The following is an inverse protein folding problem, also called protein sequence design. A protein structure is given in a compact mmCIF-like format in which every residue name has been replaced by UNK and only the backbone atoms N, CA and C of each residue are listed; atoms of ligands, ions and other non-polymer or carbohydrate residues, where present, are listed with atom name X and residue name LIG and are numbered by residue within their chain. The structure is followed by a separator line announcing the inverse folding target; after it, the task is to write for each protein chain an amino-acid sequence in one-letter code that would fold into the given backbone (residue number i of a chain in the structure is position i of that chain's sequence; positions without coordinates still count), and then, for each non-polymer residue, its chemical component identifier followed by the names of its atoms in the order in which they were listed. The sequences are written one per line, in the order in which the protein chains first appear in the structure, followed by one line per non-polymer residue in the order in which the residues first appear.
data_IF_177496499041
#
_entry.id   IF_177496499041
#
_cell.length_a   1.000
_cell.length_b   1.000
_cell.length_c   1.000
_cell.angle_alpha   90.00
_cell.angle_beta   90.00
_cell.angle_gamma   90.00
#
_symmetry.space_group_name_H-M   'P 1'
#
loop_
_entity.id
_entity.type
_entity.pdbx_description
1 polymer ?
#
# COMPACT_ATOMS: atom_id res chain seq x y z
N UNK A 1 10.95 -6.25 5.50
CA UNK A 1 10.41 -4.80 6.83
C UNK A 1 10.76 -5.07 8.10
N UNK A 2 10.50 -6.03 9.14
CA UNK A 2 10.78 -6.02 10.63
C UNK A 2 12.72 -6.28 10.98
N UNK A 3 13.32 -7.39 9.40
CA UNK A 3 14.25 -7.31 9.67
C UNK A 3 15.11 -6.18 9.25
N UNK A 4 14.96 -4.93 8.57
CA UNK A 4 15.39 -3.95 7.84
C UNK A 4 15.27 -2.58 9.17
N UNK A 5 13.75 -2.74 9.70
CA UNK A 5 13.91 -1.99 10.94
C UNK A 5 14.50 -2.22 11.92
N UNK A 6 15.00 -3.73 12.40
CA UNK A 6 15.64 -4.22 13.24
C UNK A 6 17.34 -3.36 13.29
N UNK A 7 17.59 -3.92 12.06
CA UNK A 7 19.13 -3.30 10.86
C UNK A 7 18.83 -1.75 11.36
N UNK A 8 18.08 -1.23 10.94
CA UNK A 8 18.23 0.33 11.30
C UNK A 8 18.21 0.62 12.88
N UNK A 9 17.11 -0.04 13.69
CA UNK A 9 17.63 0.28 15.00
C UNK A 9 18.50 -0.08 15.53
N UNK A 10 19.19 -1.07 15.53
CA UNK A 10 20.84 -1.40 15.74
C UNK A 10 22.11 -0.22 15.56
N UNK A 11 21.83 0.39 14.14
CA UNK A 11 22.81 1.24 13.30
C UNK A 11 22.22 2.59 13.81
N UNK A 12 21.69 3.45 14.44
CA UNK A 12 21.39 4.63 14.34
C UNK A 12 20.17 4.81 15.52
N UNK A 13 20.23 3.85 16.84
CA UNK A 13 19.36 4.17 17.57
C UNK A 13 20.68 5.16 18.88
N UNK A 14 21.28 4.83 18.45
CA UNK A 14 22.37 5.83 19.76
C UNK A 14 23.71 6.27 18.28
N UNK A 15 23.42 7.12 17.60
CA UNK A 15 24.65 7.10 16.43
C UNK A 15 25.61 8.17 16.51
N UNK A 16 26.96 7.84 18.06
CA UNK A 16 27.80 8.50 18.36
C UNK A 16 28.92 9.00 17.34
N UNK A 17 28.71 8.13 16.03
CA UNK A 17 29.70 8.32 14.74
C UNK A 17 28.85 8.61 13.81
N UNK A 18 27.97 8.70 13.65
CA UNK A 18 27.13 9.07 12.22
C UNK A 18 26.95 10.53 12.12
N UNK A 19 27.27 11.33 11.52
CA UNK A 19 26.55 12.69 11.02
C UNK A 19 25.43 13.15 10.08
N UNK A 20 24.11 13.69 11.13
CA UNK A 20 23.19 14.13 10.58
C UNK A 20 23.36 15.07 9.45
N UNK A 21 22.72 15.29 8.57
CA UNK A 21 22.61 16.38 7.51
C UNK A 21 22.25 17.61 7.77
N UNK A 22 23.19 18.53 8.13
CA UNK A 22 22.71 19.67 8.35
C UNK A 22 22.09 20.72 6.63
N UNK A 23 20.86 20.63 7.10
CA UNK A 23 20.01 21.89 6.11
C UNK A 23 20.29 23.12 6.53
N UNK A 24 20.43 24.04 5.82
CA UNK A 24 20.78 25.25 6.01
C UNK A 24 19.73 25.91 4.78
N UNK A 25 18.68 26.85 5.63
CA UNK A 25 17.93 27.17 3.93
C UNK A 25 18.38 28.98 4.46
N UNK A 26 18.99 29.69 3.70
CA UNK A 26 19.19 31.21 3.53
C UNK A 26 18.31 31.97 2.56
N UNK A 27 17.31 32.94 3.02
CA UNK A 27 16.57 33.59 1.61
C UNK A 27 16.57 35.12 2.83
N UNK A 28 16.06 36.06 1.52
CA UNK A 28 16.13 37.32 1.43
C UNK A 28 14.60 37.91 1.55
N UNK A 29 14.11 37.94 3.25
CA UNK A 29 12.98 38.76 2.75
C UNK A 29 12.61 40.07 2.49
N UNK A 30 11.92 40.95 1.38
CA UNK A 30 12.20 42.02 1.36
C UNK A 30 10.63 42.86 1.57
N UNK A 31 10.79 43.48 2.28
CA UNK A 31 9.44 44.21 2.26
C UNK A 31 8.74 45.17 1.17
N UNK A 32 7.41 44.97 0.94
CA UNK A 32 6.86 45.67 -0.25
C UNK A 32 6.17 47.04 -0.39
N UNK A 33 6.56 47.58 1.09
CA UNK A 33 6.48 49.05 1.26
C UNK A 33 7.64 49.97 1.47
N UNK A 34 8.79 49.23 1.95
CA UNK A 34 9.57 50.07 2.27
C UNK A 34 10.89 49.11 1.28
N UNK A 35 11.05 48.20 0.49
CA UNK A 35 12.23 47.57 0.34
C UNK A 35 13.58 47.98 1.00
N UNK A 36 13.07 47.39 2.27
CA UNK A 36 13.94 47.00 3.20
C UNK A 36 13.83 45.39 2.91
N UNK A 37 15.74 45.01 2.97
CA UNK A 37 15.78 43.42 2.72
C UNK A 37 16.24 42.93 4.20
N UNK A 38 15.66 41.88 4.64
CA UNK A 38 16.17 41.43 5.60
C UNK A 38 16.36 39.36 4.97
N UNK A 39 17.55 39.52 5.73
CA UNK A 39 18.34 38.21 5.44
C UNK A 39 17.86 37.37 6.87
N UNK A 40 17.35 36.16 6.33
CA UNK A 40 16.77 35.31 7.08
C UNK A 40 17.47 34.03 6.94
N UNK A 41 17.98 32.94 8.12
CA UNK A 41 18.65 31.68 7.86
C UNK A 41 18.19 31.04 8.61
N UNK A 42 17.56 29.91 8.01
CA UNK A 42 17.20 28.77 9.19
C UNK A 42 18.29 27.54 9.12
N UNK A 43 18.05 27.04 10.44
CA UNK A 43 18.87 25.18 10.30
C UNK A 43 17.88 24.68 11.03
N UNK A 44 18.02 23.28 9.49
CA UNK A 44 17.36 22.36 10.64
C UNK A 44 17.76 21.82 11.89
N UNK A 45 16.96 21.77 13.24
CA UNK A 45 17.60 21.35 14.64
C UNK A 45 17.34 20.24 14.76
N UNK A 46 17.53 18.51 13.97
CA UNK A 46 17.29 17.46 14.06
C UNK A 46 18.29 16.69 15.15
N UNK A 47 17.86 16.90 16.62
CA UNK A 47 18.44 15.94 17.46
C UNK A 47 18.41 14.65 17.07
N UNK A 48 19.43 13.86 17.05
CA UNK A 48 19.33 12.10 16.64
C UNK A 48 19.23 11.32 18.04
N UNK A 49 19.83 12.00 18.79
CA UNK A 49 19.01 10.96 20.45
C UNK A 49 17.88 11.25 21.24
N UNK A 50 17.24 12.30 20.01
CA UNK A 50 15.65 12.77 20.45
C UNK A 50 14.80 12.07 20.10
N UNK A 51 13.13 12.11 20.31
CA UNK A 51 12.15 11.62 19.81
C UNK A 51 12.14 12.18 17.89
N UNK A 52 13.04 12.70 17.90
CA UNK A 52 13.22 13.49 16.05
C UNK A 52 13.70 11.79 15.46
N UNK A 53 14.70 11.48 15.84
CA UNK A 53 15.14 10.11 15.35
C UNK A 53 13.97 8.58 15.76
N UNK A 54 13.36 8.59 14.64
CA UNK A 54 12.19 7.34 14.73
C UNK A 54 12.94 6.18 15.25
N UNK A 55 14.65 6.10 14.52
CA UNK A 55 15.31 4.65 15.27
C UNK A 55 15.21 4.67 16.55
N UNK A 56 15.05 5.13 17.68
CA UNK A 56 15.77 5.31 18.83
C UNK A 56 14.80 3.93 19.58
N UNK A 57 13.20 3.71 18.74
CA UNK A 57 12.90 2.84 19.79
C UNK A 57 12.41 1.56 18.86
N UNK A 58 12.51 0.88 18.88
CA UNK A 58 12.34 -0.44 18.09
C UNK A 58 10.58 -0.23 17.32
N UNK A 59 9.56 0.16 18.01
CA UNK A 59 8.38 0.37 17.55
C UNK A 59 8.40 1.12 16.64
N UNK A 60 8.79 2.20 16.80
CA UNK A 60 9.23 3.71 15.63
C UNK A 60 9.84 3.11 14.62
N UNK A 61 11.18 2.55 14.82
CA UNK A 61 12.16 2.08 13.68
C UNK A 61 11.00 1.32 12.68
N UNK A 62 10.12 0.27 13.60
CA UNK A 62 9.42 -0.38 12.53
C UNK A 62 7.95 0.60 12.08
N UNK A 63 7.32 1.50 12.31
CA UNK A 63 6.61 2.47 11.80
C UNK A 63 7.34 3.26 11.23
N UNK A 64 8.82 3.54 10.91
CA UNK A 64 9.33 4.36 10.28
C UNK A 64 9.94 3.36 8.59
N UNK A 65 10.40 2.45 9.08
CA UNK A 65 10.74 1.67 7.89
C UNK A 65 8.93 1.14 7.18
N UNK A 66 8.18 0.64 8.07
CA UNK A 66 6.84 1.29 7.34
C UNK A 66 6.63 1.66 6.34
N UNK A 67 6.87 3.64 6.49
CA UNK A 67 6.67 4.24 5.42
C UNK A 67 7.58 4.35 3.87
N UNK A 68 8.36 3.38 4.26
CA UNK A 68 9.58 3.29 3.29
C UNK A 68 8.69 2.85 1.73
N UNK A 69 7.80 1.94 2.14
CA UNK A 69 6.30 2.01 0.92
C UNK A 69 6.04 2.81 0.15
N UNK A 70 5.98 3.88 1.13
CA UNK A 70 5.17 5.26 0.42
C UNK A 70 6.81 6.04 -0.34
N UNK A 71 7.53 6.04 0.31
CA UNK A 71 8.92 6.76 -0.49
C UNK A 71 9.32 7.70 0.47
N UNK A 72 9.15 7.60 2.24
CA UNK A 72 9.33 8.39 3.19
C UNK A 72 10.46 7.87 3.74
N UNK A 73 11.34 8.40 3.62
CA UNK A 73 13.14 7.72 3.99
C UNK A 73 13.92 8.49 4.61
N UNK A 74 13.53 9.05 6.48
CA UNK A 74 13.83 9.65 7.28
C UNK A 74 15.46 9.43 7.45
N UNK A 75 15.85 7.76 7.72
CA UNK A 75 16.99 7.58 7.97
C UNK A 75 17.82 8.04 6.77
N UNK A 76 17.07 8.41 5.34
CA UNK A 76 18.58 9.05 4.20
C UNK A 76 18.33 10.10 4.30
N UNK A 77 17.11 10.82 4.85
CA UNK A 77 17.11 11.95 4.18
C UNK A 77 17.98 13.13 5.83
N UNK A 78 17.75 12.56 6.72
CA UNK A 78 19.11 13.03 8.00
C UNK A 78 19.63 12.42 8.71
N UNK A 79 20.19 11.31 8.50
CA UNK A 79 22.09 10.89 8.38
C UNK A 79 22.63 10.83 7.13
N UNK A 80 23.83 11.56 7.46
CA UNK A 80 24.63 11.33 6.31
C UNK A 80 25.69 10.02 6.54
N UNK A 81 25.66 8.83 6.07
CA UNK A 81 26.19 7.67 6.08
C UNK A 81 25.76 7.08 5.14
N UNK A 82 26.92 6.06 4.30
CA UNK A 82 27.15 5.55 2.77
C UNK A 82 26.46 4.10 3.55
N UNK A 83 26.53 3.61 4.85
CA UNK A 83 25.98 2.34 5.00
C UNK A 83 24.72 2.42 5.40
N UNK A 84 24.51 3.41 5.68
CA UNK A 84 22.73 3.56 5.86
C UNK A 84 21.98 3.78 4.44
N UNK A 85 22.95 4.15 3.18
CA UNK A 85 22.16 4.48 1.82
C UNK A 85 22.28 2.95 1.11
N UNK A 86 23.57 2.32 1.37
CA UNK A 86 23.56 0.77 0.73
C UNK A 86 22.75 0.03 1.42
N UNK A 87 22.17 -0.06 2.57
CA UNK A 87 21.39 -0.77 3.03
C UNK A 87 19.97 -0.68 2.52
N UNK A 88 19.57 1.01 2.54
CA UNK A 88 18.56 1.75 1.74
C UNK A 88 18.17 1.01 0.63
N UNK A 89 19.19 1.43 -0.03
CA UNK A 89 19.11 0.98 -2.07
C UNK A 89 18.88 -0.89 -2.09
N UNK A 90 19.52 -2.09 -0.93
CA UNK A 90 19.35 -2.86 -1.21
C UNK A 90 17.94 -3.15 -0.34
N UNK A 91 17.13 -2.67 0.31
CA UNK A 91 15.73 -2.83 0.73
C UNK A 91 14.65 -2.25 0.03
N UNK A 92 15.41 -1.33 -1.18
CA UNK A 92 14.20 -0.93 -1.98
C UNK A 92 14.23 -1.79 -2.78
N UNK A 93 15.18 -2.40 -3.39
CA UNK A 93 15.49 -3.45 -4.54
C UNK A 93 14.25 -4.49 -3.89
N UNK A 94 14.56 -5.47 -2.69
CA UNK A 94 14.11 -6.19 -2.30
C UNK A 94 12.42 -6.10 -2.29
N UNK A 95 12.05 -4.74 -1.67
CA UNK A 95 10.99 -4.49 -1.03
C UNK A 95 9.99 -4.29 -2.12
N UNK A 96 10.64 -3.08 -3.05
CA UNK A 96 9.90 -2.37 -4.06
C UNK A 96 9.83 -2.98 -5.30
N UNK A 97 11.22 -3.95 -6.19
CA UNK A 97 11.02 -4.41 -7.19
C UNK A 97 10.36 -6.12 -7.06
N UNK A 98 11.21 -6.66 -5.59
CA UNK A 98 10.77 -7.90 -5.87
C UNK A 98 9.79 -8.61 -5.73
N UNK A 99 9.50 -8.17 -4.42
CA UNK A 99 7.77 -8.28 -3.44
C UNK A 99 6.77 -7.66 -3.88
N UNK A 100 6.85 -6.81 -4.37
CA UNK A 100 5.74 -5.48 -5.14
C UNK A 100 5.51 -6.26 -6.33
N UNK A 101 6.35 -6.90 -7.04
CA UNK A 101 6.11 -7.34 -8.69
C UNK A 101 5.51 -8.48 -8.46
N UNK A 102 6.36 -9.44 -7.80
CA UNK A 102 5.70 -10.77 -6.97
C UNK A 102 4.80 -11.00 -6.59
N UNK A 103 4.43 -10.03 -5.93
CA UNK A 103 2.24 -9.80 -4.92
C UNK A 103 1.70 -9.44 -5.90
N UNK A 104 1.66 -8.57 -7.20
CA UNK A 104 1.07 -8.48 -8.31
C UNK A 104 0.73 -9.25 -8.97
N UNK A 105 2.10 -9.86 -9.79
CA UNK A 105 1.95 -11.21 -10.56
C UNK A 105 0.68 -12.15 -9.84
N UNK A 106 1.17 -13.10 -8.25
CA UNK A 106 0.46 -13.34 -7.81
C UNK A 106 -0.72 -13.22 -7.79
N UNK A 107 -1.93 -11.78 -7.13
CA UNK A 107 -2.86 -11.26 -7.31
C UNK A 107 -3.25 -11.27 -8.53
N UNK A 108 -2.45 -11.14 -9.85
CA UNK A 108 -3.28 -11.16 -11.21
C UNK A 108 -3.93 -12.53 -11.23
N UNK A 109 -2.63 -13.57 -11.29
CA UNK A 109 -2.95 -14.98 -11.21
C UNK A 109 -4.20 -15.40 -10.32
N UNK A 110 -4.36 -15.02 -9.21
CA UNK A 110 -5.86 -15.37 -8.04
C UNK A 110 -6.67 -14.73 -8.83
N UNK A 111 -6.35 -13.15 -9.60
CA UNK A 111 -7.61 -12.43 -9.85
C UNK A 111 -8.10 -13.32 -11.08
N UNK A 112 -7.74 -13.69 -11.89
CA UNK A 112 -7.97 -14.51 -13.33
C UNK A 112 -9.14 -15.69 -12.72
N UNK A 113 -8.68 -16.61 -12.20
CA UNK A 113 -9.35 -17.66 -11.51
C UNK A 113 -10.28 -17.62 -10.72
N UNK A 114 -10.38 -16.08 -9.67
CA UNK A 114 -11.02 -15.85 -8.92
C UNK A 114 -12.77 -14.89 -9.96
N UNK A 115 -12.13 -14.82 -10.90
CA UNK A 115 -12.55 -13.58 -11.62
C UNK A 115 -14.02 -14.59 -12.38
N UNK A 116 -13.68 -16.36 -12.91
CA UNK A 116 -14.29 -16.97 -13.67
C UNK A 116 -14.87 -17.51 -12.61
N UNK A 117 -14.80 -17.80 -11.24
CA UNK A 117 -15.41 -19.01 -10.55
C UNK A 117 -16.41 -17.76 -9.53
N UNK A 118 -16.45 -16.23 -9.26
CA UNK A 118 -16.68 -15.41 -8.73
C UNK A 118 -18.10 -15.00 -9.53
N UNK A 119 -17.64 -14.62 -10.91
CA UNK A 119 -18.71 -14.95 -11.84
C UNK A 119 -20.33 -15.33 -11.19
N UNK A 120 -19.71 -16.78 -11.75
CA UNK A 120 -20.23 -18.22 -11.57
C UNK A 120 -21.57 -18.15 -10.40
N UNK A 121 -20.54 -17.93 -9.39
CA UNK A 121 -20.62 -17.47 -7.58
C UNK A 121 -21.62 -16.26 -8.15
N UNK A 122 -21.75 -15.14 -8.31
CA UNK A 122 -22.11 -14.19 -8.33
C UNK A 122 -24.33 -14.27 -8.96
N UNK A 123 -23.45 -15.28 -10.38
CA UNK A 123 -24.95 -15.23 -10.86
C UNK A 123 -25.76 -16.38 -10.05
N UNK A 124 -24.98 -17.53 -9.39
CA UNK A 124 -25.78 -18.26 -8.42
C UNK A 124 -26.81 -17.53 -7.26
N UNK A 125 -26.00 -17.07 -6.69
CA UNK A 125 -26.44 -15.79 -5.89
C UNK A 125 -27.71 -15.33 -6.14
N UNK A 126 -27.90 -14.70 -7.51
CA UNK A 126 -28.81 -13.85 -8.05
C UNK A 126 -29.59 -14.69 -7.99
N UNK A 127 -29.69 -15.81 -9.22
CA UNK A 127 -30.24 -16.96 -9.11
C UNK A 127 -31.11 -17.06 -7.84
N UNK A 128 -30.79 -17.87 -6.67
CA UNK A 128 -30.90 -17.85 -5.61
C UNK A 128 -31.74 -16.88 -4.90
N UNK A 129 -31.29 -15.83 -4.88
CA UNK A 129 -32.41 -14.40 -4.04
C UNK A 129 -33.68 -14.42 -4.67
N UNK A 130 -33.21 -14.58 -6.22
CA UNK A 130 -34.33 -14.41 -7.19
C UNK A 130 -35.80 -15.73 -6.84
N UNK A 131 -35.15 -17.17 -6.69
CA UNK A 131 -36.41 -17.89 -6.10
C UNK A 131 -36.36 -17.88 -4.85
N UNK A 132 -35.78 -17.81 -4.20
CA UNK A 132 -35.80 -16.88 -2.61
C UNK A 132 -37.71 -15.94 -2.47
N UNK A 133 -37.47 -14.88 -3.11
CA UNK A 133 -38.17 -13.81 -3.47
C UNK A 133 -39.64 -14.07 -4.20
N UNK A 134 -39.17 -14.99 -5.18
CA UNK A 134 -40.82 -15.59 -6.13
C UNK A 134 -41.43 -17.07 -4.68
N UNK A 135 -40.77 -18.00 -4.28
CA UNK A 135 -41.13 -18.43 -3.34
C UNK A 135 -42.06 -17.66 -2.46
N UNK A 136 -41.26 -16.55 -1.45
CA UNK A 136 -42.22 -16.04 -0.63
C UNK A 136 -42.77 -14.91 -1.23
N UNK A 137 -43.15 -14.43 -2.80
CA UNK A 137 -43.94 -14.04 -2.79
C UNK A 137 -45.62 -14.59 -3.39
N UNK A 138 -45.11 -16.24 -4.08
CA UNK A 138 -46.24 -16.99 -4.60
C UNK A 138 -46.73 -17.99 -3.32
N UNK A 139 -46.01 -17.52 -1.95
CA UNK A 139 -47.10 -17.94 -0.72
C UNK A 139 -48.21 -16.91 -0.51
N UNK A 140 -48.08 -15.77 -0.29
CA UNK A 140 -48.40 -14.47 0.04
C UNK A 140 -49.41 -13.40 -0.45
N UNK A 141 -49.02 -13.43 -2.42
CA UNK A 141 -49.74 -12.64 -3.03
C UNK A 141 -50.46 -13.07 -4.43
N UNK A 142 -50.32 -13.71 -4.70
CA UNK A 142 -51.05 -14.19 -6.33
C UNK A 142 -51.30 -15.61 -6.55
N UNK A 143 -52.60 -15.74 -7.11
CA UNK A 143 -52.77 -17.20 -7.94
C UNK A 143 -51.76 -17.41 -9.39
N UNK A 144 -51.51 -18.73 -9.33
CA UNK A 144 -50.26 -19.44 -9.94
C UNK A 144 -50.10 -18.51 -11.77
N UNK A 145 -49.43 -17.86 -11.65
CA UNK A 145 -48.71 -17.31 -13.33
C UNK A 145 -48.58 -18.40 -13.73
N UNK A 146 -49.00 -19.03 -15.31
CA UNK A 146 -48.87 -20.13 -15.97
C UNK A 146 -47.12 -20.09 -16.32
N UNK A 147 -46.20 -20.76 -16.03
CA UNK A 147 -44.65 -20.91 -16.50
C UNK A 147 -44.87 -21.30 -18.17
N UNK A 148 -44.09 -20.82 -18.59
CA UNK A 148 -44.01 -20.71 -19.80
C UNK A 148 -43.43 -22.17 -20.41
N UNK A 149 -44.54 -22.51 -21.08
CA UNK A 149 -44.70 -23.85 -21.60
C UNK A 149 -43.38 -24.62 -22.10
N UNK A 150 -42.47 -23.65 -22.20
CA UNK A 150 -41.50 -24.09 -23.12
C UNK A 150 -40.01 -23.24 -23.17
N UNK A 151 -39.29 -23.67 -22.59
CA UNK A 151 -37.49 -22.86 -22.31
C UNK A 151 -36.81 -23.66 -23.55
N UNK A 152 -36.62 -22.70 -24.53
CA UNK A 152 -35.70 -23.07 -25.36
C UNK A 152 -34.00 -22.91 -25.06
N UNK A 153 -33.07 -23.81 -24.97
CA UNK A 153 -31.87 -23.61 -24.75
C UNK A 153 -30.29 -23.97 -26.29
N UNK A 154 -30.31 -22.59 -26.53
CA UNK A 154 -29.41 -22.67 -27.38
C UNK A 154 -27.90 -22.97 -27.14
N UNK A 155 -27.45 -24.31 -26.79
CA UNK A 155 -26.27 -24.24 -25.77
C UNK A 155 -25.34 -24.05 -27.40
N UNK A 156 -24.20 -23.57 -27.48
CA UNK A 156 -23.37 -23.52 -27.79
C UNK A 156 -21.76 -24.44 -27.57
N UNK A 157 -22.37 -26.00 -27.86
CA UNK A 157 -21.99 -27.02 -27.69
C UNK A 157 -20.03 -26.74 -28.29
N UNK A 158 -19.41 -26.37 -27.57
CA UNK A 158 -18.00 -26.98 -28.24
C UNK A 158 -17.06 -27.00 -27.13
N UNK A 159 -17.19 -27.01 -26.16
CA UNK A 159 -16.26 -26.67 -25.46
C UNK A 159 -15.79 -28.02 -23.61
N UNK A 160 -17.08 -28.75 -24.25
CA UNK A 160 -17.04 -30.02 -23.40
C UNK A 160 -16.44 -31.45 -23.76
N UNK A 161 -15.50 -31.41 -24.27
CA UNK A 161 -14.62 -33.02 -24.48
C UNK A 161 -13.21 -32.43 -24.12
N UNK A 162 -13.07 -32.49 -22.68
CA UNK A 162 -11.83 -33.74 -22.40
C UNK A 162 -11.68 -33.37 -21.34
N UNK A 163 -12.24 -34.73 -20.27
CA UNK A 163 -12.05 -34.99 -18.99
C UNK A 163 -9.89 -35.94 -18.74
#
# INVERSE_FOLDING_TARGET
MIAFAHTMFVLLRNPVQIKTKDSTFSGTATNSLTNETLNVEFKSDFDPTSGDNPFTSFSQAIVATYFWLSGDMVQRDEFDNWVVDAFTLIASIVLVVVLQNMLIAFMSGVYENAETKGRQTLLRHQANHIADYEALHHIHFWGHERDPKYIYYFGHSKNFEDW
#
